data_IF_581253331565
#
_entry.id   IF_581253331565
#
_cell.length_a   1.000
_cell.length_b   1.000
_cell.length_c   1.000
_cell.angle_alpha   90.00
_cell.angle_beta   90.00
_cell.angle_gamma   90.00
#
_symmetry.space_group_name_H-M   'P 1'
#
loop_
_entity.id
_entity.type
_entity.pdbx_description
1 polymer ?
#
# COMPACT_ATOMS: atom_id res chain seq x y z
N UNK A 1 -0.49 6.18 -20.32
CA UNK A 1 0.34 5.68 -18.66
C UNK A 1 1.15 6.63 -18.25
N UNK A 2 0.91 7.19 -17.63
CA UNK A 2 1.39 8.78 -16.97
C UNK A 2 3.03 8.85 -17.07
N UNK A 3 3.21 9.98 -17.04
CA UNK A 3 5.15 9.78 -16.58
C UNK A 3 5.42 10.32 -15.43
N UNK A 4 5.96 8.72 -14.44
CA UNK A 4 5.57 8.89 -12.72
C UNK A 4 7.03 9.26 -11.74
N UNK A 5 7.90 9.74 -13.24
CA UNK A 5 9.17 10.99 -12.28
C UNK A 5 10.64 9.77 -12.37
N UNK A 6 11.61 9.81 -11.75
CA UNK A 6 12.56 8.79 -11.64
C UNK A 6 12.49 7.85 -11.35
N UNK A 7 13.18 6.48 -11.65
CA UNK A 7 12.95 5.15 -10.92
C UNK A 7 13.19 4.83 -10.16
N UNK A 8 14.00 5.79 -8.70
CA UNK A 8 14.68 5.94 -7.77
C UNK A 8 13.41 6.13 -6.66
N UNK A 9 12.57 7.10 -6.86
CA UNK A 9 11.57 7.41 -6.09
C UNK A 9 10.60 6.76 -6.02
N UNK A 10 10.03 5.78 -7.23
CA UNK A 10 8.82 4.64 -7.22
C UNK A 10 9.45 3.72 -6.38
N UNK A 11 10.81 3.15 -6.76
CA UNK A 11 11.46 1.80 -5.75
C UNK A 11 11.69 2.34 -4.34
N UNK A 12 11.58 3.59 -3.96
CA UNK A 12 11.63 4.20 -2.63
C UNK A 12 10.16 3.96 -1.84
N UNK A 13 9.23 4.18 -2.69
CA UNK A 13 7.93 4.49 -2.43
C UNK A 13 7.65 2.80 -2.16
N UNK A 14 7.73 2.12 -3.32
CA UNK A 14 7.69 0.25 -3.23
C UNK A 14 8.21 -0.47 -1.84
N UNK A 15 9.47 -0.13 -1.53
CA UNK A 15 9.66 -0.94 -0.48
C UNK A 15 9.62 -0.27 0.53
N UNK A 16 9.34 0.92 0.63
CA UNK A 16 8.72 1.70 1.96
C UNK A 16 7.49 0.75 2.48
N UNK A 17 6.74 1.25 1.40
CA UNK A 17 5.60 0.23 1.71
C UNK A 17 5.79 -1.05 2.35
N UNK A 18 6.37 -2.41 1.23
CA UNK A 18 6.50 -3.28 1.32
C UNK A 18 7.20 -3.72 2.85
N UNK A 19 7.76 -2.67 3.31
CA UNK A 19 8.32 -2.57 4.65
C UNK A 19 7.44 -2.02 5.82
N UNK A 20 6.35 -1.75 5.27
CA UNK A 20 5.36 -1.27 6.51
C UNK A 20 4.69 -2.10 6.44
N UNK A 21 4.09 -3.29 5.62
CA UNK A 21 2.84 -4.60 5.66
C UNK A 21 4.16 -5.14 6.04
N UNK A 22 5.23 -5.39 6.73
CA UNK A 22 6.11 -6.34 7.02
C UNK A 22 6.71 -6.51 8.33
N UNK A 23 6.07 -4.71 8.73
CA UNK A 23 6.06 -4.17 10.04
C UNK A 23 4.63 -4.60 10.87
N UNK A 24 3.54 -4.31 10.32
CA UNK A 24 2.24 -4.90 10.48
C UNK A 24 2.12 -6.42 10.62
N UNK A 25 2.84 -6.92 9.76
CA UNK A 25 2.43 -8.64 9.89
C UNK A 25 3.78 -9.06 11.05
N UNK A 26 4.86 -8.31 11.77
CA UNK A 26 5.66 -9.04 12.23
C UNK A 26 6.99 -9.91 11.92
N UNK A 27 7.12 -9.47 10.40
CA UNK A 27 7.82 -10.48 9.75
C UNK A 27 9.43 -9.98 9.50
N UNK A 28 10.17 -10.32 9.80
CA UNK A 28 12.03 -9.75 9.89
C UNK A 28 12.19 -10.11 8.65
N UNK A 29 11.59 -11.09 7.65
CA UNK A 29 12.31 -11.27 6.46
C UNK A 29 10.83 -11.62 5.17
N UNK A 30 11.13 -11.79 4.00
CA UNK A 30 10.43 -11.89 2.88
C UNK A 30 9.29 -13.80 3.13
N UNK A 31 10.19 -14.36 3.50
CA UNK A 31 9.49 -15.87 3.77
C UNK A 31 8.28 -15.86 5.20
N UNK A 32 9.02 -14.95 6.47
CA UNK A 32 7.81 -14.58 7.01
C UNK A 32 6.69 -13.93 6.70
N UNK A 33 6.97 -12.91 5.93
CA UNK A 33 5.89 -12.50 4.55
C UNK A 33 4.94 -13.24 4.56
N UNK A 34 5.45 -14.09 3.60
CA UNK A 34 4.54 -15.26 2.66
C UNK A 34 3.69 -16.24 3.74
N UNK A 35 3.68 -16.39 4.97
CA UNK A 35 3.21 -16.93 6.06
C UNK A 35 2.09 -16.07 6.73
N UNK A 36 2.03 -14.88 6.14
CA UNK A 36 0.76 -14.10 7.10
C UNK A 36 -0.45 -14.50 6.72
N UNK A 37 -0.94 -14.08 7.29
CA UNK A 37 -2.88 -14.82 7.20
C UNK A 37 -3.56 -13.28 6.62
N UNK A 38 -4.09 -14.29 5.23
CA UNK A 38 -5.57 -12.85 4.87
C UNK A 38 -6.52 -13.29 5.61
N UNK A 39 -7.50 -12.06 5.51
CA UNK A 39 -8.99 -12.16 5.81
C UNK A 39 -9.63 -12.05 4.70
N UNK A 40 -11.18 -12.62 4.04
CA UNK A 40 -11.70 -12.28 3.01
C UNK A 40 -12.57 -10.97 3.47
N UNK A 41 -12.35 -9.72 2.77
CA UNK A 41 -13.00 -8.56 2.86
C UNK A 41 -14.45 -9.11 1.77
N UNK A 42 -15.12 -8.20 2.38
CA UNK A 42 -16.84 -8.03 1.49
C UNK A 42 -16.88 -6.39 0.79
N UNK A 43 -17.76 -6.48 -0.46
CA UNK A 43 -17.68 -5.22 -1.41
C UNK A 43 -17.66 -4.00 -0.74
N UNK A 44 -18.39 -3.70 0.32
CA UNK A 44 -18.79 -2.57 1.19
C UNK A 44 -17.27 -2.35 1.99
N UNK A 45 -16.58 -3.58 2.67
CA UNK A 45 -15.02 -3.55 3.11
C UNK A 45 -13.84 -2.84 2.28
N UNK A 46 -14.11 -3.06 1.03
CA UNK A 46 -13.16 -2.48 -0.41
C UNK A 46 -13.35 -1.11 -0.07
N UNK A 47 -14.63 -0.60 -0.25
CA UNK A 47 -14.67 0.61 -0.21
C UNK A 47 -14.40 1.55 1.03
N UNK A 48 -14.47 0.70 1.79
CA UNK A 48 -13.98 0.98 3.52
C UNK A 48 -12.29 1.54 3.53
N UNK A 49 -11.86 0.39 3.08
CA UNK A 49 -10.16 0.61 2.83
C UNK A 49 -9.46 2.04 2.28
N UNK A 50 -10.20 1.80 1.05
CA UNK A 50 -9.68 3.08 -0.02
C UNK A 50 -10.47 4.48 1.07
N UNK A 51 -9.55 5.36 0.48
CA UNK A 51 -9.74 6.75 1.38
C UNK A 51 -11.58 7.42 0.72
N UNK A 52 -12.63 7.25 1.43
CA UNK A 52 -13.81 7.26 1.46
C UNK A 52 -14.05 8.48 2.26
N UNK A 53 -15.12 9.65 1.90
CA UNK A 53 -15.63 11.12 2.58
C UNK A 53 -14.53 12.17 3.03
N UNK A 54 -13.86 11.67 2.07
CA UNK A 54 -12.64 13.16 2.01
C UNK A 54 -12.25 13.92 0.26
N UNK A 55 -12.38 15.07 0.10
CA UNK A 55 -12.23 15.88 -0.99
C UNK A 55 -10.91 15.32 -0.64
N UNK A 56 -9.77 14.97 -1.55
CA UNK A 56 -7.89 15.16 -1.81
C UNK A 56 -7.91 16.31 -2.05
N UNK A 57 -7.35 17.42 -1.38
CA UNK A 57 -6.90 18.20 -1.25
C UNK A 57 -5.03 18.44 -2.17
N UNK A 58 -4.41 17.19 -1.77
CA UNK A 58 -3.01 17.38 -2.19
C UNK A 58 -3.13 15.96 -2.55
N UNK A 59 -2.67 15.36 -4.06
CA UNK A 59 -2.13 14.12 -4.46
C UNK A 59 -0.76 13.21 -3.67
N UNK A 60 -1.44 12.09 -3.01
CA UNK A 60 -0.02 11.14 -2.30
C UNK A 60 0.58 10.89 -3.07
N UNK A 61 2.13 10.75 -3.08
CA UNK A 61 3.01 9.94 -3.29
C UNK A 61 2.75 8.37 -4.05
N UNK A 62 1.89 7.92 -3.07
CA UNK A 62 1.68 6.17 -3.11
C UNK A 62 0.84 6.12 -3.18
N UNK A 63 -0.14 6.62 -3.67
CA UNK A 63 -2.19 6.41 -3.71
C UNK A 63 -2.69 7.25 -4.96
N UNK A 64 -2.48 6.43 -5.96
CA UNK A 64 -3.79 7.17 -7.10
C UNK A 64 -4.79 6.07 -7.52
N UNK A 65 -5.93 6.25 -7.29
CA UNK A 65 -7.42 6.00 -7.89
C UNK A 65 -7.10 5.34 -9.61
#
# INVERSE_FOLDING_TARGET
MPFKGNLSEIFFQLTGGMRAGMGYCGAKNIEELQKAKFIRITNPGMMESHTHDVTITREAPNYSR
#
